data_IF_387321840461
#
_entry.id   IF_387321840461
#
_cell.length_a   1.000
_cell.length_b   1.000
_cell.length_c   1.000
_cell.angle_alpha   90.00
_cell.angle_beta   90.00
_cell.angle_gamma   90.00
#
_symmetry.space_group_name_H-M   'P 1'
#
loop_
_entity.id
_entity.type
_entity.pdbx_description
1 polymer ?
#
# COMPACT_ATOMS: atom_id res chain seq x y z
N UNK A 1 15.52 -13.80 0.55
CA UNK A 1 14.68 -15.05 0.56
C UNK A 1 14.79 -16.09 0.85
N UNK A 2 15.59 -16.80 -0.61
CA UNK A 2 15.81 -18.31 -0.06
C UNK A 2 17.01 -18.29 0.53
N UNK A 3 18.02 -17.38 0.77
CA UNK A 3 19.14 -17.25 2.33
C UNK A 3 18.39 -17.34 3.59
N UNK A 4 17.08 -16.53 3.48
CA UNK A 4 16.90 -17.02 5.09
C UNK A 4 16.11 -18.15 5.43
N UNK A 5 15.43 -18.65 4.72
CA UNK A 5 14.70 -19.94 4.82
C UNK A 5 16.23 -20.98 4.86
N UNK A 6 16.95 -21.41 4.11
CA UNK A 6 18.14 -21.83 4.19
C UNK A 6 18.95 -21.83 5.52
N UNK A 7 19.26 -20.37 6.12
CA UNK A 7 19.51 -20.20 7.61
C UNK A 7 18.69 -20.44 8.87
N UNK A 8 17.27 -20.50 8.44
CA UNK A 8 16.26 -20.92 9.43
C UNK A 8 16.46 -22.60 9.84
N UNK A 9 15.96 -23.17 8.23
CA UNK A 9 16.40 -24.81 8.33
C UNK A 9 17.50 -25.10 8.79
N UNK A 10 18.73 -24.80 9.29
CA UNK A 10 20.31 -25.01 9.64
C UNK A 10 20.14 -25.06 11.17
N UNK A 11 19.18 -23.78 11.26
CA UNK A 11 19.07 -22.72 12.91
C UNK A 11 17.82 -24.68 13.68
N UNK A 12 16.79 -24.86 13.10
CA UNK A 12 16.32 -25.95 13.52
C UNK A 12 17.07 -27.24 13.33
N UNK A 13 18.22 -28.07 12.31
CA UNK A 13 18.84 -28.75 12.54
C UNK A 13 19.70 -28.56 13.60
N UNK A 14 20.26 -27.93 13.93
CA UNK A 14 21.13 -27.20 15.30
C UNK A 14 20.44 -27.58 16.33
N UNK A 15 19.17 -26.74 16.70
CA UNK A 15 18.23 -27.33 18.03
C UNK A 15 18.00 -28.53 17.75
N UNK A 16 17.63 -29.29 16.76
CA UNK A 16 17.01 -30.85 17.01
C UNK A 16 18.34 -31.37 17.30
N UNK A 17 19.85 -31.49 17.00
CA UNK A 17 20.93 -32.03 17.10
C UNK A 17 21.08 -32.23 18.92
N UNK A 18 20.80 -30.47 19.29
CA UNK A 18 21.46 -30.78 20.53
C UNK A 18 20.03 -30.88 21.64
N UNK A 19 18.94 -31.07 21.13
CA UNK A 19 17.93 -31.44 22.17
C UNK A 19 17.46 -33.03 21.73
N UNK A 20 17.81 -33.94 20.67
CA UNK A 20 17.83 -35.19 20.79
C UNK A 20 18.24 -35.98 21.39
N UNK A 21 17.38 -37.00 21.80
CA UNK A 21 17.71 -37.69 22.76
C UNK A 21 17.87 -39.13 22.02
N UNK A 22 18.94 -39.32 21.90
CA UNK A 22 19.52 -40.76 21.30
C UNK A 22 19.17 -41.91 21.51
N UNK A 23 18.54 -41.72 23.28
CA UNK A 23 18.35 -43.38 24.15
C UNK A 23 17.27 -43.74 23.66
N UNK A 24 16.08 -42.86 22.78
CA UNK A 24 15.00 -43.17 22.66
C UNK A 24 14.96 -44.10 21.14
N UNK A 25 16.04 -44.23 20.18
CA UNK A 25 16.20 -44.48 19.61
C UNK A 25 17.06 -45.95 19.56
N UNK A 26 16.78 -47.34 18.65
CA UNK A 26 17.44 -47.89 18.76
C UNK A 26 18.63 -48.10 18.21
N UNK A 27 19.89 -48.46 18.75
CA UNK A 27 21.77 -48.23 18.38
C UNK A 27 21.56 -49.13 16.98
N UNK A 28 20.89 -50.60 17.05
CA UNK A 28 21.33 -51.59 15.98
C UNK A 28 19.79 -50.71 14.64
N UNK A 29 19.51 -50.09 15.11
CA UNK A 29 18.39 -49.31 13.90
C UNK A 29 18.94 -47.71 13.61
N UNK A 30 19.94 -47.76 12.69
CA UNK A 30 20.02 -46.32 12.18
C UNK A 30 19.65 -45.72 11.34
N UNK A 31 18.57 -46.52 10.63
CA UNK A 31 17.30 -45.91 9.74
C UNK A 31 16.77 -45.38 10.24
N UNK A 32 16.52 -45.83 11.62
CA UNK A 32 15.07 -45.30 12.34
C UNK A 32 15.34 -43.70 12.70
N UNK A 33 16.36 -43.28 12.87
CA UNK A 33 16.84 -41.73 13.20
C UNK A 33 16.85 -41.29 12.20
N UNK A 34 17.68 -41.92 11.12
CA UNK A 34 17.61 -41.24 9.73
C UNK A 34 16.13 -41.06 8.59
N UNK A 35 15.34 -41.89 9.31
CA UNK A 35 14.18 -41.71 8.61
C UNK A 35 13.15 -40.19 9.10
N UNK A 36 13.23 -40.54 10.62
CA UNK A 36 13.33 -39.49 12.07
C UNK A 36 13.92 -38.15 11.26
N UNK A 37 14.94 -38.21 11.11
CA UNK A 37 15.62 -36.54 11.11
C UNK A 37 15.10 -36.34 9.57
N UNK A 38 15.15 -37.16 8.70
CA UNK A 38 14.55 -36.28 7.29
C UNK A 38 12.85 -36.20 7.23
N UNK A 39 12.24 -37.09 8.08
CA UNK A 39 10.68 -36.38 8.21
C UNK A 39 10.93 -35.05 8.77
N UNK A 40 11.52 -34.89 9.88
CA UNK A 40 11.54 -33.59 10.88
C UNK A 40 11.91 -32.00 9.94
N UNK A 41 13.16 -32.64 9.31
CA UNK A 41 13.67 -31.71 8.11
C UNK A 41 12.59 -31.32 6.44
N UNK A 42 11.66 -32.27 6.29
CA UNK A 42 11.22 -31.82 4.84
C UNK A 42 10.12 -31.47 5.65
N UNK A 43 8.99 -31.87 6.75
CA UNK A 43 8.18 -30.68 7.36
C UNK A 43 8.28 -29.48 7.59
N UNK A 44 9.56 -29.32 8.21
CA UNK A 44 10.20 -28.18 8.79
C UNK A 44 10.45 -26.94 7.37
N UNK A 45 10.65 -27.60 6.53
CA UNK A 45 10.92 -26.64 5.13
C UNK A 45 9.68 -26.32 4.59
N UNK A 46 8.97 -27.41 4.63
CA UNK A 46 7.50 -27.10 4.11
C UNK A 46 6.19 -25.88 4.94
N UNK A 47 6.66 -26.07 6.26
CA UNK A 47 5.91 -25.06 6.84
C UNK A 47 6.92 -23.19 6.81
N UNK A 48 8.38 -23.51 6.57
CA UNK A 48 9.17 -22.73 6.13
C UNK A 48 8.52 -21.98 4.88
N UNK A 49 8.13 -22.62 3.91
CA UNK A 49 7.58 -22.05 2.91
C UNK A 49 6.41 -21.53 2.61
N UNK A 50 5.43 -22.41 3.84
CA UNK A 50 3.86 -22.08 3.56
C UNK A 50 4.23 -20.61 4.41
N UNK A 51 4.79 -20.45 5.47
CA UNK A 51 5.02 -18.79 6.31
C UNK A 51 5.34 -18.50 5.09
N UNK A 52 6.24 -18.37 4.41
CA UNK A 52 6.87 -17.04 3.44
C UNK A 52 6.31 -17.10 2.76
N UNK A 53 5.53 -17.89 2.09
CA UNK A 53 4.17 -17.86 1.22
C UNK A 53 3.01 -16.83 1.63
N UNK A 54 2.90 -16.82 3.03
CA UNK A 54 1.80 -15.91 3.91
C UNK A 54 2.48 -14.45 3.80
N UNK A 55 4.00 -14.48 4.18
CA UNK A 55 4.46 -12.76 4.43
C UNK A 55 4.72 -12.49 3.06
N UNK A 56 5.06 -13.13 1.78
CA UNK A 56 4.82 -12.25 0.48
C UNK A 56 2.87 -12.59 -0.07
N UNK A 57 2.57 -11.22 0.93
CA UNK A 57 1.87 -10.16 0.23
C UNK A 57 2.61 -9.44 -0.76
N UNK A 58 2.03 -9.90 -1.76
CA UNK A 58 2.36 -8.98 -3.45
C UNK A 58 3.04 -7.43 -2.81
N UNK A 59 4.36 -7.30 -2.91
CA UNK A 59 4.71 -5.71 -2.17
C UNK A 59 4.25 -5.46 -3.92
N UNK A 60 3.35 -4.43 -3.72
CA UNK A 60 2.78 -3.48 -5.13
C UNK A 60 3.98 -2.41 -4.63
N UNK A 61 4.72 -1.62 -6.04
CA UNK A 61 5.14 -0.74 -6.04
C UNK A 61 4.34 0.53 -5.71
N UNK A 62 4.99 1.47 -4.81
CA UNK A 62 3.69 2.99 -4.67
C UNK A 62 3.28 3.54 -6.34
N UNK A 63 2.17 3.38 -6.61
CA UNK A 63 1.79 3.71 -7.33
C UNK A 63 1.66 5.13 -7.13
N UNK A 64 2.54 5.82 -8.04
CA UNK A 64 2.59 7.21 -7.97
C UNK A 64 1.20 7.94 -8.80
N UNK A 65 0.90 7.60 -9.86
CA UNK A 65 -0.15 7.89 -10.39
C UNK A 65 -1.70 7.98 -9.63
N UNK A 66 -1.42 7.53 -8.97
CA UNK A 66 -3.16 7.88 -7.72
C UNK A 66 -2.98 8.96 -6.62
N UNK A 67 -1.47 9.85 -6.73
CA UNK A 67 -0.75 10.66 -5.95
C UNK A 67 -0.68 12.11 -7.07
N UNK A 68 -0.53 11.77 -8.21
CA UNK A 68 -0.47 13.10 -9.01
C UNK A 68 -1.85 13.87 -9.04
N UNK A 69 -1.81 14.63 -8.30
CA UNK A 69 -2.70 16.15 -8.80
C UNK A 69 -2.82 16.92 -9.77
N UNK A 70 -3.22 16.23 -10.53
CA UNK A 70 -3.33 16.84 -12.03
C UNK A 70 -4.11 18.26 -11.95
N UNK A 71 -4.41 18.04 -10.78
CA UNK A 71 -5.78 19.22 -11.35
C UNK A 71 -4.86 20.93 -11.08
N UNK A 72 -3.47 21.10 -10.35
CA UNK A 72 -2.45 21.88 -10.54
C UNK A 72 -2.42 22.49 -11.83
N UNK A 73 -3.31 23.79 -11.68
CA UNK A 73 -3.60 25.13 -12.40
C UNK A 73 -2.28 25.37 -12.82
N UNK A 74 -1.94 25.63 -14.06
CA UNK A 74 -0.61 25.96 -14.23
C UNK A 74 -0.33 28.16 -13.90
N UNK A 75 0.45 28.11 -13.29
CA UNK A 75 0.60 29.55 -12.61
C UNK A 75 0.22 30.43 -13.94
N UNK A 76 0.64 30.55 -15.19
CA UNK A 76 0.18 31.27 -16.53
C UNK A 76 -1.48 31.26 -16.24
N UNK A 77 -1.85 29.79 -15.78
CA UNK A 77 -3.47 29.99 -15.79
C UNK A 77 -4.16 30.71 -14.77
N UNK A 78 -3.83 30.86 -13.95
CA UNK A 78 -4.03 31.71 -12.56
C UNK A 78 -3.87 33.22 -12.67
N UNK A 79 -2.71 33.78 -13.09
CA UNK A 79 -2.28 34.56 -13.93
C UNK A 79 -3.40 35.23 -14.75
N UNK A 80 -3.54 34.61 -15.67
CA UNK A 80 -4.68 34.66 -16.98
C UNK A 80 -5.77 35.06 -16.35
N UNK A 81 -6.52 33.83 -15.07
CA UNK A 81 -7.77 34.22 -14.62
C UNK A 81 -7.63 35.55 -14.18
N UNK A 82 -6.47 35.47 -13.03
CA UNK A 82 -6.88 37.02 -12.41
C UNK A 82 -7.14 37.64 -13.15
N UNK A 83 -6.37 38.36 -14.00
CA UNK A 83 -6.46 39.35 -15.23
C UNK A 83 -7.93 39.73 -15.88
N UNK A 84 -8.65 38.35 -16.30
CA UNK A 84 -9.83 38.26 -16.60
C UNK A 84 -10.85 39.08 -15.50
N UNK A 85 -10.64 38.36 -14.19
CA UNK A 85 -11.23 38.98 -13.01
C UNK A 85 -11.47 40.44 -13.10
N UNK A 86 -10.06 40.46 -12.80
CA UNK A 86 -9.82 41.89 -12.52
C UNK A 86 -10.55 43.13 -13.82
N UNK A 87 -10.85 42.42 -15.07
CA UNK A 87 -11.13 43.47 -16.07
C UNK A 87 -12.41 43.80 -15.76
N UNK A 88 -13.71 43.21 -14.96
CA UNK A 88 -14.61 43.13 -14.99
C UNK A 88 -15.14 43.95 -13.86
N UNK A 89 -16.29 44.61 -13.84
CA UNK A 89 -17.33 45.50 -13.19
C UNK A 89 -17.83 44.36 -11.49
N UNK A 90 -17.45 45.13 -10.72
CA UNK A 90 -17.53 44.72 -9.43
C UNK A 90 -19.11 43.70 -9.57
N UNK A 91 -20.48 44.29 -10.13
CA UNK A 91 -21.35 43.24 -10.19
C UNK A 91 -21.17 42.17 -10.80
N UNK A 92 -20.05 42.11 -12.09
CA UNK A 92 -20.14 40.95 -12.41
C UNK A 92 -19.21 39.90 -12.04
N UNK A 93 -18.25 40.67 -11.55
CA UNK A 93 -17.75 39.95 -10.43
C UNK A 93 -18.11 39.33 -9.55
N UNK A 94 -19.01 39.38 -8.91
CA UNK A 94 -19.96 39.39 -7.09
C UNK A 94 -20.52 37.99 -7.90
N UNK A 95 -21.36 38.14 -9.72
CA UNK A 95 -22.21 37.39 -9.57
C UNK A 95 -20.85 35.80 -9.91
N UNK A 96 -19.97 36.38 -10.58
CA UNK A 96 -19.13 34.87 -10.87
C UNK A 96 -19.26 33.98 -9.80
N UNK A 97 -18.58 34.64 -8.70
CA UNK A 97 -18.20 34.32 -7.59
C UNK A 97 -19.05 33.68 -6.85
N UNK A 98 -20.77 33.90 -6.76
CA UNK A 98 -21.71 33.58 -6.11
C UNK A 98 -21.91 32.29 -6.98
N UNK A 99 -22.21 32.07 -8.86
CA UNK A 99 -22.49 30.97 -9.44
C UNK A 99 -21.37 29.95 -9.02
N UNK A 100 -20.16 30.26 -9.39
CA UNK A 100 -19.09 29.16 -9.50
C UNK A 100 -18.26 28.65 -8.70
N UNK A 101 -17.76 29.86 -7.48
CA UNK A 101 -17.47 29.71 -6.25
C UNK A 101 -18.67 29.34 -4.77
N UNK A 102 -19.19 29.69 -4.50
CA UNK A 102 -20.27 29.76 -3.86
C UNK A 102 -21.32 29.06 -4.03
N UNK A 103 -21.67 28.31 -5.21
CA UNK A 103 -22.36 27.29 -5.81
C UNK A 103 -24.26 28.17 -5.83
N UNK A 104 -24.30 29.29 -5.88
CA UNK A 104 -26.10 29.70 -5.95
C UNK A 104 -26.64 29.44 -7.48
N UNK A 105 -27.60 29.43 -7.36
CA UNK A 105 -27.99 29.49 -8.84
C UNK A 105 -28.65 30.90 -9.49
N UNK A 106 -28.94 31.21 -10.31
CA UNK A 106 -29.05 32.19 -11.08
C UNK A 106 -30.52 33.12 -10.31
N UNK A 107 -31.50 32.10 -9.90
CA UNK A 107 -32.44 32.62 -9.13
C UNK A 107 -31.84 33.64 -7.22
N UNK A 108 -31.19 32.62 -6.66
CA UNK A 108 -30.74 32.88 -5.75
C UNK A 108 -29.97 34.18 -5.80
N UNK A 109 -28.94 34.20 -7.17
CA UNK A 109 -28.09 35.19 -7.06
C UNK A 109 -28.91 36.93 -7.53
N UNK A 110 -30.15 36.20 -8.32
CA UNK A 110 -30.57 37.62 -8.50
C UNK A 110 -31.87 38.19 -7.35
N UNK A 111 -32.26 37.36 -6.60
CA UNK A 111 -32.32 37.31 -5.02
C UNK A 111 -31.88 38.79 -4.57
N UNK A 112 -30.45 38.11 -4.25
CA UNK A 112 -29.34 38.19 -3.20
C UNK A 112 -28.79 39.29 -4.01
N UNK A 113 -28.43 39.89 -5.11
CA UNK A 113 -28.07 41.07 -5.64
C UNK A 113 -28.83 42.20 -6.21
N UNK A 114 -30.06 41.71 -6.31
CA UNK A 114 -31.85 42.79 -6.61
C UNK A 114 -31.09 42.92 -8.13
N UNK A 115 -31.04 42.26 -8.69
CA UNK A 115 -31.00 42.32 -10.66
C UNK A 115 -32.19 41.11 -10.88
N UNK A 116 -31.94 42.22 -12.16
CA UNK A 116 -33.37 40.69 -12.71
C UNK A 116 -32.56 39.83 -12.93
N UNK A 117 -33.20 38.41 -12.81
CA UNK A 117 -32.76 36.86 -13.23
C UNK A 117 -32.78 37.20 -15.08
#
# INVERSE_FOLDING_TARGET
>A
MIEEAETDLIIFLIELVNDLNLSNFNPDNEGALAIFIHKFLSNTFKNLCKKNKRRNKVAVEIDYSIISDNSIISFDSEIFISMLLDSLPQLQKQIIYKKYIQGYSDREISIILNISR
#
